data_IF_403981101020
#
_entry.id   IF_403981101020
#
_cell.length_a   1.000
_cell.length_b   1.000
_cell.length_c   1.000
_cell.angle_alpha   90.00
_cell.angle_beta   90.00
_cell.angle_gamma   90.00
#
_symmetry.space_group_name_H-M   'P 1'
#
loop_
_entity.id
_entity.type
_entity.pdbx_description
1 polymer ?
#
# COMPACT_ATOMS: atom_id res chain seq x y z
N UNK A 1 9.50 0.66 -42.37
CA UNK A 1 8.35 0.21 -42.30
C UNK A 1 7.70 0.60 -41.01
N UNK A 2 7.22 1.85 -41.17
CA UNK A 2 5.71 2.22 -41.27
C UNK A 2 4.70 2.29 -40.54
N UNK A 3 5.00 3.52 -39.06
CA UNK A 3 3.71 4.53 -38.75
C UNK A 3 3.07 4.86 -39.40
N UNK A 4 1.90 4.83 -40.10
CA UNK A 4 0.75 5.43 -40.33
C UNK A 4 -0.60 5.69 -39.75
N UNK A 5 -0.57 6.51 -38.69
CA UNK A 5 -2.29 6.92 -38.73
C UNK A 5 -2.57 8.45 -38.10
N UNK A 6 -2.50 9.25 -39.22
CA UNK A 6 -3.78 10.72 -38.93
C UNK A 6 -4.47 10.28 -39.28
N UNK A 7 -5.59 10.46 -38.26
CA UNK A 7 -6.96 10.89 -38.80
C UNK A 7 -7.74 10.27 -39.72
N UNK A 8 -8.81 9.67 -39.52
CA UNK A 8 -10.23 9.91 -40.14
C UNK A 8 -11.68 8.73 -39.31
N UNK A 9 -12.42 9.70 -38.94
CA UNK A 9 -13.49 9.03 -38.47
C UNK A 9 -14.40 8.30 -39.44
N UNK A 10 -15.59 7.68 -38.39
CA UNK A 10 -16.80 6.73 -38.91
C UNK A 10 -16.20 5.20 -38.88
N UNK A 11 -17.03 4.45 -38.10
CA UNK A 11 -17.63 3.13 -37.97
C UNK A 11 -18.02 2.02 -36.44
N UNK A 12 -19.12 2.59 -36.80
CA UNK A 12 -19.61 1.61 -35.37
C UNK A 12 -19.86 0.85 -36.00
N UNK A 13 -19.33 -0.58 -35.50
CA UNK A 13 -19.67 -2.33 -35.80
C UNK A 13 -19.30 -2.96 -33.97
N UNK A 14 -20.33 -3.33 -33.88
CA UNK A 14 -20.75 -4.01 -32.72
C UNK A 14 -20.08 -5.66 -33.00
N UNK A 15 -19.27 -6.09 -32.58
CA UNK A 15 -18.64 -7.26 -32.82
C UNK A 15 -17.95 -8.19 -30.86
N UNK A 16 -18.79 -9.69 -30.94
CA UNK A 16 -18.91 -10.03 -29.71
C UNK A 16 -17.65 -9.96 -28.59
N UNK A 17 -18.21 -9.72 -27.49
CA UNK A 17 -17.63 -10.58 -25.99
C UNK A 17 -17.20 -11.94 -26.50
N UNK A 18 -15.68 -12.16 -26.41
CA UNK A 18 -14.72 -13.15 -26.27
C UNK A 18 -13.93 -13.23 -24.77
N UNK A 19 -13.96 -14.58 -24.09
CA UNK A 19 -13.78 -14.09 -22.49
C UNK A 19 -12.32 -13.64 -22.10
N UNK A 20 -12.13 -13.22 -21.20
CA UNK A 20 -10.47 -12.88 -20.88
C UNK A 20 -9.56 -14.30 -20.99
N UNK A 21 -8.66 -14.31 -21.37
CA UNK A 21 -7.35 -15.09 -21.49
C UNK A 21 -6.74 -15.11 -20.10
N UNK A 22 -6.09 -16.49 -19.59
CA UNK A 22 -5.79 -16.81 -18.54
C UNK A 22 -4.80 -15.79 -18.22
N UNK A 23 -4.35 -15.39 -16.81
CA UNK A 23 -2.98 -14.72 -16.85
C UNK A 23 -2.24 -15.40 -16.20
N UNK A 24 -0.66 -15.39 -17.02
CA UNK A 24 0.66 -15.84 -16.67
C UNK A 24 1.96 -14.97 -17.47
N UNK A 25 2.39 -14.00 -16.26
CA UNK A 25 3.60 -13.88 -16.12
C UNK A 25 3.77 -12.90 -15.22
N UNK A 26 4.87 -12.86 -14.35
CA UNK A 26 5.40 -11.99 -13.70
C UNK A 26 5.51 -11.67 -12.12
N UNK A 27 4.42 -11.16 -12.16
CA UNK A 27 4.09 -10.28 -10.85
C UNK A 27 2.69 -10.61 -9.86
N UNK A 28 1.68 -11.75 -10.67
CA UNK A 28 0.40 -11.87 -9.93
C UNK A 28 -0.13 -10.75 -10.38
N UNK A 29 -0.57 -9.75 -10.81
CA UNK A 29 -1.15 -8.56 -11.28
C UNK A 29 -0.92 -8.03 -12.53
N UNK A 30 -1.80 -8.48 -13.21
CA UNK A 30 -2.02 -8.39 -14.57
C UNK A 30 -2.24 -6.95 -15.64
N UNK A 31 -2.31 -6.18 -14.62
CA UNK A 31 -2.31 -4.47 -14.62
C UNK A 31 -1.01 -4.49 -14.60
N UNK A 32 -0.42 -4.28 -13.77
CA UNK A 32 1.47 -4.46 -13.70
C UNK A 32 1.80 -4.78 -14.42
N UNK A 33 1.54 -6.26 -14.72
CA UNK A 33 2.36 -7.32 -15.95
C UNK A 33 1.91 -6.25 -17.68
N UNK A 34 1.07 -5.92 -17.81
CA UNK A 34 0.47 -5.19 -18.49
C UNK A 34 1.66 -3.82 -19.16
N UNK A 35 2.07 -3.17 -17.75
CA UNK A 35 2.42 -1.93 -17.74
C UNK A 35 4.15 -2.30 -17.99
N UNK A 36 4.48 -3.46 -17.85
CA UNK A 36 5.97 -3.90 -17.46
C UNK A 36 6.67 -4.81 -18.86
N UNK A 37 7.90 -4.65 -19.34
CA UNK A 37 9.00 -5.57 -19.59
C UNK A 37 9.18 -6.81 -18.54
N UNK A 38 8.99 -7.94 -19.46
CA UNK A 38 9.37 -9.43 -18.65
C UNK A 38 10.44 -9.46 -17.93
N UNK A 39 11.98 -8.17 -18.49
CA UNK A 39 13.20 -8.80 -17.98
C UNK A 39 13.60 -7.16 -17.01
N UNK A 40 12.32 -6.66 -16.67
CA UNK A 40 11.88 -5.27 -15.83
C UNK A 40 13.09 -4.42 -16.52
N UNK A 41 13.15 -3.82 -17.33
CA UNK A 41 13.68 -2.81 -18.53
C UNK A 41 14.03 -1.17 -17.15
N UNK A 42 14.81 -0.77 -16.74
CA UNK A 42 15.19 -0.15 -15.54
C UNK A 42 16.61 0.69 -15.43
N UNK A 43 16.86 1.54 -14.69
CA UNK A 43 18.06 1.75 -14.80
C UNK A 43 18.22 1.35 -13.37
N UNK A 44 19.67 1.32 -13.73
CA UNK A 44 20.38 0.14 -12.24
C UNK A 44 21.73 1.40 -11.72
N UNK A 45 21.42 2.59 -11.50
CA UNK A 45 21.59 2.73 -10.07
C UNK A 45 22.05 2.59 -9.38
N UNK A 46 22.55 2.05 -8.27
CA UNK A 46 22.80 1.40 -7.28
C UNK A 46 22.61 3.14 -5.52
N UNK A 47 21.20 3.17 -5.42
CA UNK A 47 21.05 4.12 -4.59
C UNK A 47 21.15 3.46 -3.17
N UNK A 48 21.55 4.44 -2.05
CA UNK A 48 21.24 3.72 -1.03
C UNK A 48 20.16 3.44 -0.43
N UNK A 49 20.14 2.59 0.48
CA UNK A 49 18.51 2.67 1.17
C UNK A 49 17.81 3.63 1.70
N UNK A 50 16.67 4.33 1.10
CA UNK A 50 16.11 5.73 0.80
C UNK A 50 16.69 6.50 -0.05
N UNK A 51 17.53 6.87 -0.85
CA UNK A 51 18.17 7.89 -1.88
C UNK A 51 17.22 7.53 -2.66
N UNK A 52 16.73 8.49 -3.77
CA UNK A 52 16.11 8.36 -5.25
C UNK A 52 17.12 8.06 -6.00
N UNK A 53 16.73 7.08 -7.35
CA UNK A 53 17.46 6.52 -8.04
C UNK A 53 17.53 7.76 -8.84
N UNK A 54 19.49 7.74 -9.40
CA UNK A 54 19.05 8.97 -9.94
C UNK A 54 19.06 8.65 -11.69
N UNK A 55 18.51 9.60 -12.73
CA UNK A 55 18.84 9.16 -13.97
C UNK A 55 18.95 10.48 -14.17
N UNK A 56 20.10 10.64 -15.12
CA UNK A 56 20.98 11.89 -15.61
C UNK A 56 19.87 12.07 -17.15
N UNK A 57 20.00 13.35 -17.40
CA UNK A 57 19.25 13.63 -19.19
C UNK A 57 20.23 14.85 -19.35
N UNK A 58 20.33 14.86 -20.79
CA UNK A 58 20.37 16.01 -21.71
C UNK A 58 19.80 15.97 -22.92
N UNK A 59 19.77 17.52 -23.17
CA UNK A 59 19.47 18.13 -24.37
C UNK A 59 20.57 17.71 -25.55
N UNK A 60 20.02 16.77 -26.69
CA UNK A 60 20.78 17.17 -27.63
C UNK A 60 21.56 18.49 -28.30
N UNK A 61 22.52 18.64 -29.19
CA UNK A 61 22.09 20.01 -30.04
C UNK A 61 23.65 18.99 -30.94
N UNK A 62 23.73 19.91 -32.06
CA UNK A 62 24.25 19.65 -33.72
C UNK A 62 25.35 19.38 -33.40
N UNK A 63 26.82 19.43 -31.83
CA UNK A 63 27.63 19.13 -31.00
C UNK A 63 27.88 17.85 -30.93
N UNK A 64 26.92 16.95 -29.90
CA UNK A 64 26.78 16.32 -29.43
C UNK A 64 25.54 15.18 -29.25
N UNK A 65 25.07 14.74 -30.71
CA UNK A 65 24.90 13.94 -31.41
C UNK A 65 25.73 12.42 -31.03
N UNK A 66 25.57 11.43 -30.67
CA UNK A 66 26.86 10.26 -30.37
C UNK A 66 26.36 10.01 -31.59
N UNK A 67 25.40 9.63 -32.58
CA UNK A 67 25.12 8.65 -33.81
C UNK A 67 25.67 9.43 -34.96
N UNK A 68 26.27 10.82 -35.19
CA UNK A 68 26.73 11.41 -36.07
C UNK A 68 25.57 11.50 -37.37
N UNK A 69 23.84 11.25 -36.94
CA UNK A 69 23.17 11.00 -38.14
C UNK A 69 22.68 12.15 -38.62
N UNK A 70 22.57 12.54 -39.37
CA UNK A 70 22.09 14.04 -40.13
C UNK A 70 20.57 13.38 -39.83
N UNK A 71 20.44 14.79 -39.31
CA UNK A 71 18.85 15.24 -39.03
C UNK A 71 17.95 15.19 -37.79
N UNK A 72 18.70 15.62 -36.97
CA UNK A 72 18.44 15.68 -35.47
C UNK A 72 19.42 17.27 -34.77
N UNK A 73 18.12 17.84 -34.26
CA UNK A 73 17.84 19.00 -34.04
C UNK A 73 17.38 19.21 -32.26
N UNK A 74 18.02 20.32 -31.64
CA UNK A 74 18.10 20.72 -30.13
C UNK A 74 16.55 21.04 -30.32
N UNK A 75 15.84 20.84 -29.18
CA UNK A 75 14.43 21.21 -29.00
C UNK A 75 14.25 22.72 -28.90
N UNK A 76 13.38 23.10 -28.81
CA UNK A 76 12.79 24.42 -28.62
C UNK A 76 12.69 24.65 -27.53
N UNK A 77 12.70 25.82 -26.83
CA UNK A 77 12.58 26.61 -25.53
C UNK A 77 11.56 26.24 -24.83
N UNK A 78 10.34 26.10 -25.31
CA UNK A 78 9.21 25.44 -24.57
C UNK A 78 8.93 23.82 -24.37
N UNK A 79 9.67 23.28 -25.40
CA UNK A 79 9.38 22.04 -25.90
C UNK A 79 10.65 21.40 -24.50
N UNK A 80 11.55 22.11 -24.31
CA UNK A 80 12.80 22.06 -23.24
C UNK A 80 11.84 21.93 -21.87
N UNK A 81 11.53 23.49 -21.53
CA UNK A 81 10.04 23.61 -20.10
C UNK A 81 9.48 22.20 -20.30
N UNK A 82 8.79 22.11 -21.31
CA UNK A 82 7.48 21.16 -21.15
C UNK A 82 8.58 19.61 -20.60
N UNK A 83 9.92 19.23 -21.07
CA UNK A 83 10.62 18.25 -20.59
C UNK A 83 10.57 18.36 -19.12
N UNK A 84 11.12 19.38 -18.44
CA UNK A 84 11.52 19.69 -17.31
C UNK A 84 9.79 19.46 -16.42
N UNK A 85 9.34 20.09 -16.87
CA UNK A 85 7.55 19.61 -16.25
C UNK A 85 7.54 18.26 -16.09
N UNK A 86 7.79 17.57 -17.07
CA UNK A 86 7.24 15.88 -17.78
C UNK A 86 7.99 15.11 -16.57
N UNK A 87 9.66 15.52 -16.61
CA UNK A 87 10.17 15.22 -15.28
C UNK A 87 10.00 15.30 -14.12
N UNK A 88 9.81 16.08 -13.76
CA UNK A 88 8.84 16.98 -12.57
C UNK A 88 8.05 16.11 -12.33
N UNK A 89 7.33 15.55 -12.89
CA UNK A 89 5.85 14.81 -12.88
C UNK A 89 6.21 13.56 -12.37
N UNK A 90 7.38 13.13 -12.77
CA UNK A 90 7.60 11.24 -12.69
C UNK A 90 8.76 11.50 -11.68
N UNK A 91 8.93 12.23 -10.87
CA UNK A 91 9.92 12.65 -9.61
C UNK A 91 8.44 12.51 -8.58
N UNK A 92 6.89 13.47 -8.96
CA UNK A 92 6.29 12.80 -7.55
C UNK A 92 5.68 11.82 -7.77
N UNK A 93 5.80 10.86 -8.74
CA UNK A 93 4.93 9.31 -9.17
C UNK A 93 6.09 8.33 -8.16
N UNK A 94 7.45 8.27 -8.21
CA UNK A 94 8.57 7.40 -7.66
C UNK A 94 9.92 7.96 -7.17
N UNK A 95 10.30 6.88 -6.50
CA UNK A 95 11.86 7.26 -6.24
C UNK A 95 12.36 7.26 -6.91
N UNK A 96 12.55 8.04 -7.99
CA UNK A 96 13.44 9.13 -9.28
C UNK A 96 13.57 10.16 -9.10
N UNK A 97 15.32 10.79 -9.63
CA UNK A 97 15.78 11.87 -9.48
C UNK A 97 16.30 12.12 -10.95
N UNK A 98 15.04 12.75 -11.19
CA UNK A 98 16.09 13.38 -12.91
C UNK A 98 17.42 14.44 -13.00
N UNK A 99 18.51 14.31 -13.37
CA UNK A 99 19.57 15.08 -12.90
C UNK A 99 20.08 15.46 -14.45
N UNK A 100 19.54 16.96 -14.84
CA UNK A 100 20.20 17.53 -16.02
C UNK A 100 21.75 17.23 -16.11
N UNK A 101 22.46 17.17 -17.39
CA UNK A 101 23.94 16.97 -17.38
C UNK A 101 24.07 17.72 -18.88
N UNK A 102 25.31 18.51 -18.63
CA UNK A 102 25.05 19.18 -20.18
C UNK A 102 25.60 18.48 -21.68
N UNK A 103 25.55 17.05 -21.60
CA UNK A 103 26.16 15.84 -22.43
C UNK A 103 25.59 14.74 -21.92
N UNK A 104 24.99 13.92 -23.04
CA UNK A 104 25.33 12.12 -22.54
C UNK A 104 24.34 12.16 -21.37
N UNK A 105 24.68 10.84 -20.37
CA UNK A 105 23.55 10.37 -19.63
C UNK A 105 22.63 9.18 -20.05
N UNK A 106 21.86 9.28 -18.97
CA UNK A 106 20.34 8.02 -19.14
C UNK A 106 20.05 8.68 -20.60
N UNK A 107 19.14 9.59 -20.40
CA UNK A 107 18.68 9.75 -21.64
C UNK A 107 18.77 10.98 -22.19
N UNK A 108 18.83 11.39 -23.71
CA UNK A 108 18.89 12.28 -24.40
C UNK A 108 17.77 12.66 -24.93
N UNK A 109 17.29 13.97 -25.35
CA UNK A 109 16.35 14.45 -25.62
C UNK A 109 16.53 15.49 -26.84
N UNK A 110 16.20 14.95 -27.99
CA UNK A 110 16.32 16.14 -28.98
C UNK A 110 15.08 16.10 -30.47
N UNK A 111 15.13 16.31 -30.93
CA UNK A 111 13.96 16.56 -32.60
C UNK A 111 14.53 15.32 -33.71
N UNK A 112 13.69 14.60 -34.37
CA UNK A 112 14.01 14.00 -35.37
C UNK A 112 13.25 14.35 -36.68
N UNK A 113 14.17 14.74 -37.47
CA UNK A 113 13.63 15.62 -38.57
C UNK A 113 13.14 14.69 -40.06
N UNK A 114 13.23 13.08 -39.56
CA UNK A 114 12.89 12.10 -40.80
C UNK A 114 11.40 11.17 -39.91
N UNK A 115 11.53 11.62 -38.94
CA UNK A 115 10.47 10.87 -38.12
C UNK A 115 8.85 11.26 -38.77
N UNK A 116 7.94 10.17 -39.10
CA UNK A 116 6.54 10.25 -39.29
C UNK A 116 5.71 10.47 -38.00
N UNK A 117 6.12 9.99 -37.00
CA UNK A 117 5.65 9.78 -35.79
C UNK A 117 5.67 10.66 -34.79
N UNK A 118 4.86 11.06 -34.07
CA UNK A 118 4.77 12.52 -33.02
C UNK A 118 5.91 12.46 -32.58
N UNK A 119 6.77 11.21 -31.81
CA UNK A 119 7.66 10.98 -30.73
C UNK A 119 7.90 9.42 -30.83
N UNK A 120 8.76 9.42 -30.24
CA UNK A 120 9.51 8.05 -30.11
C UNK A 120 10.35 7.71 -28.83
N UNK A 121 10.48 7.04 -27.94
CA UNK A 121 11.71 6.91 -27.32
C UNK A 121 11.73 4.97 -26.89
N UNK A 122 13.30 4.81 -26.54
CA UNK A 122 14.11 3.71 -26.33
C UNK A 122 13.78 3.64 -24.82
N UNK A 123 13.48 2.47 -24.48
CA UNK A 123 13.22 1.83 -23.26
C UNK A 123 14.82 1.76 -22.78
N UNK A 124 15.21 1.47 -21.11
CA UNK A 124 16.37 0.88 -20.94
C UNK A 124 16.99 -0.43 -21.34
N UNK A 125 18.04 -0.84 -21.02
CA UNK A 125 18.52 -2.30 -21.15
C UNK A 125 18.47 -2.78 -22.50
N UNK A 126 18.71 -2.25 -23.65
CA UNK A 126 18.45 -2.49 -25.26
C UNK A 126 19.99 -2.64 -25.41
N UNK A 127 20.63 -3.20 -26.00
CA UNK A 127 22.31 -3.50 -26.35
C UNK A 127 22.48 -2.72 -27.51
N UNK A 128 22.20 -1.16 -27.54
CA UNK A 128 22.82 -0.09 -28.63
C UNK A 128 23.15 1.00 -28.13
N UNK A 129 23.72 2.33 -28.56
CA UNK A 129 24.12 3.73 -27.96
C UNK A 129 22.85 4.90 -27.88
N UNK A 130 21.58 4.13 -27.97
CA UNK A 130 21.00 4.87 -27.60
C UNK A 130 19.12 4.30 -26.60
N UNK A 131 20.29 3.66 -25.75
CA UNK A 131 18.83 3.32 -24.58
C UNK A 131 18.31 4.53 -23.80
N UNK A 132 17.57 4.75 -23.80
CA UNK A 132 16.98 5.70 -23.06
C UNK A 132 16.32 6.87 -23.85
N UNK A 133 17.12 7.15 -24.91
CA UNK A 133 16.58 8.46 -25.79
C UNK A 133 15.51 8.76 -26.36
N UNK A 134 14.87 9.87 -26.14
CA UNK A 134 13.80 10.62 -26.84
C UNK A 134 13.67 11.71 -27.91
N UNK A 135 12.67 11.08 -28.52
CA UNK A 135 13.07 12.30 -29.97
C UNK A 135 11.75 12.54 -30.30
N UNK A 136 10.99 14.03 -30.88
CA UNK A 136 10.22 14.68 -31.10
C UNK A 136 10.23 15.38 -32.38
N UNK A 137 9.47 14.81 -33.49
CA UNK A 137 9.15 14.74 -34.58
C UNK A 137 9.30 16.51 -35.12
N UNK A 138 10.11 16.88 -36.20
CA UNK A 138 10.10 17.95 -36.35
C UNK A 138 8.66 18.54 -37.45
N UNK A 139 8.34 17.57 -38.01
CA UNK A 139 6.99 17.48 -38.84
C UNK A 139 5.57 17.98 -38.01
N UNK A 140 5.79 16.72 -37.15
CA UNK A 140 4.25 17.11 -36.52
C UNK A 140 4.29 17.61 -34.73
N UNK A 141 5.41 17.64 -34.89
CA UNK A 141 5.73 18.31 -33.02
C UNK A 141 6.65 19.73 -32.53
N UNK A 142 6.68 20.07 -33.54
CA UNK A 142 7.84 21.51 -33.79
C UNK A 142 7.17 22.85 -33.20
N UNK A 143 5.51 22.42 -33.12
CA UNK A 143 4.53 23.94 -32.43
C UNK A 143 3.91 23.39 -31.48
N UNK A 144 3.74 22.03 -30.93
CA UNK A 144 3.11 22.18 -30.15
C UNK A 144 3.22 22.83 -28.79
N UNK A 145 1.89 23.04 -27.97
CA UNK A 145 1.30 23.48 -26.53
C UNK A 145 2.18 22.63 -25.52
N UNK A 146 2.72 22.78 -24.74
CA UNK A 146 3.18 22.27 -23.87
C UNK A 146 2.95 22.72 -22.46
N UNK A 147 1.80 23.17 -22.17
CA UNK A 147 0.97 23.84 -20.97
C UNK A 147 0.43 22.24 -20.36
N UNK A 148 0.20 22.60 -19.30
CA UNK A 148 -1.01 21.88 -18.43
C UNK A 148 -2.42 21.40 -19.52
N UNK A 149 -2.94 20.23 -19.61
CA UNK A 149 -3.85 19.71 -20.41
C UNK A 149 -3.61 19.57 -21.76
N UNK A 150 -2.44 20.00 -22.33
CA UNK A 150 -2.41 20.04 -23.68
C UNK A 150 -1.59 18.61 -23.76
N UNK A 151 -1.58 18.03 -25.31
CA UNK A 151 -1.53 17.03 -26.02
C UNK A 151 -0.16 17.23 -26.00
N UNK A 152 0.67 17.74 -25.96
CA UNK A 152 2.07 18.01 -26.47
C UNK A 152 2.97 17.69 -24.84
N UNK A 153 2.03 18.46 -23.79
CA UNK A 153 2.90 17.99 -22.07
C UNK A 153 2.48 16.51 -22.07
N UNK A 154 1.46 15.61 -22.68
CA UNK A 154 0.38 14.42 -22.84
C UNK A 154 2.27 13.51 -23.18
N UNK A 155 2.65 13.70 -24.42
CA UNK A 155 3.63 13.52 -25.31
C UNK A 155 4.91 13.19 -24.70
N UNK A 156 5.13 14.19 -24.00
CA UNK A 156 6.54 13.99 -23.00
C UNK A 156 6.39 13.80 -22.28
N UNK A 157 5.06 13.68 -21.54
CA UNK A 157 5.16 12.66 -20.13
C UNK A 157 5.08 11.12 -20.30
N UNK A 158 4.61 10.65 -21.74
CA UNK A 158 4.21 9.37 -22.37
C UNK A 158 5.84 8.92 -22.38
N UNK A 159 6.33 9.36 -23.57
CA UNK A 159 7.88 9.10 -24.18
C UNK A 159 8.98 9.24 -22.61
N UNK A 160 8.59 9.68 -21.51
CA UNK A 160 9.82 9.59 -20.55
C UNK A 160 9.05 7.88 -20.26
N UNK A 161 8.23 7.98 -19.94
CA UNK A 161 7.49 6.78 -19.40
C UNK A 161 8.03 5.43 -20.09
N UNK A 162 8.04 5.49 -21.62
CA UNK A 162 8.63 4.89 -22.09
C UNK A 162 10.33 4.30 -21.75
N UNK A 163 10.85 5.83 -21.98
CA UNK A 163 12.43 5.96 -21.28
C UNK A 163 13.01 5.71 -19.93
N UNK A 164 12.01 5.22 -19.25
CA UNK A 164 11.97 4.71 -17.38
C UNK A 164 11.39 3.07 -17.68
N UNK A 165 11.06 2.90 -18.42
CA UNK A 165 10.74 1.37 -19.04
C UNK A 165 9.36 1.01 -18.33
N UNK A 166 8.42 1.44 -19.14
CA UNK A 166 6.93 1.24 -19.18
C UNK A 166 7.03 0.88 -20.96
N UNK A 167 5.89 -0.26 -21.02
CA UNK A 167 5.49 -0.75 -22.07
C UNK A 167 3.84 0.40 -22.48
N UNK A 168 3.57 0.50 -23.51
CA UNK A 168 2.28 0.39 -24.05
C UNK A 168 1.21 -0.89 -22.90
N UNK A 169 0.08 -0.54 -22.44
CA UNK A 169 -0.21 -1.34 -21.79
C UNK A 169 -1.20 -2.46 -23.20
N UNK A 170 -1.62 -1.43 -24.10
CA UNK A 170 -2.13 -2.85 -25.23
C UNK A 170 -1.07 -3.04 -25.97
N UNK A 171 -1.64 -3.97 -27.18
CA UNK A 171 -1.39 -4.35 -28.76
C UNK A 171 -1.33 -2.73 -29.69
N UNK A 172 -0.53 -1.92 -30.03
CA UNK A 172 -0.66 -1.12 -30.71
C UNK A 172 0.60 -0.89 -31.47
N UNK A 173 1.86 -1.64 -31.51
CA UNK A 173 2.93 -1.28 -32.41
C UNK A 173 3.50 -2.36 -32.10
N UNK A 174 3.90 -3.34 -33.38
CA UNK A 174 4.89 -4.28 -33.90
C UNK A 174 6.43 -4.53 -33.25
N UNK A 175 6.65 -3.54 -32.68
CA UNK A 175 8.01 -3.28 -31.81
C UNK A 175 8.27 -3.72 -30.77
N UNK A 176 7.27 -3.33 -29.95
CA UNK A 176 7.14 -3.84 -27.99
C UNK A 176 5.64 -5.09 -27.44
N UNK A 177 4.57 -4.78 -29.16
CA UNK A 177 3.82 -5.56 -28.59
C UNK A 177 4.04 -7.22 -28.62
N UNK A 178 4.83 -8.18 -28.19
CA UNK A 178 5.07 -9.33 -28.41
C UNK A 178 4.52 -10.52 -26.90
N UNK A 179 3.95 -10.01 -26.09
CA UNK A 179 3.59 -10.64 -25.10
C UNK A 179 2.95 -10.30 -24.40
N UNK A 180 1.55 -10.85 -24.26
CA UNK A 180 0.85 -10.41 -22.95
C UNK A 180 1.30 -11.00 -21.78
N UNK A 181 0.34 -10.12 -20.42
CA UNK A 181 -0.56 -9.70 -20.42
C UNK A 181 -0.83 -8.31 -21.12
N UNK A 182 -2.55 -7.47 -21.38
CA UNK A 182 -2.53 -6.52 -21.90
C UNK A 182 -3.88 -5.97 -20.94
N UNK A 183 -4.07 -5.05 -20.81
CA UNK A 183 -4.95 -4.37 -20.03
C UNK A 183 -6.53 -4.91 -21.00
N UNK A 184 -7.44 -5.06 -20.53
CA UNK A 184 -8.55 -4.97 -21.25
C UNK A 184 -9.11 -3.33 -21.96
N UNK A 185 -9.89 -3.73 -23.10
CA UNK A 185 -9.78 -2.07 -23.83
C UNK A 185 -10.58 -1.24 -22.57
N UNK A 186 -11.36 -1.73 -21.84
CA UNK A 186 -12.18 -0.50 -20.74
C UNK A 186 -11.13 0.15 -19.66
N UNK A 187 -10.03 -0.58 -19.73
CA UNK A 187 -9.09 -0.13 -18.88
C UNK A 187 -7.49 0.38 -19.43
N UNK A 188 -7.61 0.19 -20.47
CA UNK A 188 -6.76 0.58 -21.46
C UNK A 188 -7.13 2.39 -21.99
N UNK A 189 -7.00 3.32 -21.65
CA UNK A 189 -7.50 4.51 -21.59
C UNK A 189 -6.31 5.70 -21.00
N UNK A 190 -6.44 6.80 -21.29
CA UNK A 190 -5.43 7.77 -21.08
C UNK A 190 -6.13 7.99 -19.50
N UNK A 191 -6.88 8.13 -18.83
CA UNK A 191 -7.23 8.28 -17.34
C UNK A 191 -6.43 7.58 -16.72
N UNK A 192 -6.57 5.87 -16.90
CA UNK A 192 -5.98 4.56 -16.20
C UNK A 192 -4.54 4.78 -16.70
N UNK A 193 -3.64 5.14 -17.43
CA UNK A 193 -2.69 5.22 -18.15
C UNK A 193 -2.14 6.42 -19.44
N UNK A 194 -1.30 6.97 -19.08
CA UNK A 194 -0.44 8.52 -20.35
C UNK A 194 -0.02 7.12 -20.88
N UNK A 195 0.47 5.77 -20.75
CA UNK A 195 0.67 5.44 -22.15
C UNK A 195 -0.05 4.34 -22.95
N UNK A 196 -1.74 5.24 -22.56
CA UNK A 196 -2.58 4.12 -23.68
C UNK A 196 -2.74 5.17 -24.61
N UNK A 197 -3.20 4.82 -25.68
CA UNK A 197 -3.55 5.08 -26.84
C UNK A 197 -4.86 6.04 -27.12
N UNK A 198 -6.06 5.18 -26.50
CA UNK A 198 -7.52 5.33 -26.48
C UNK A 198 -7.66 6.90 -25.46
N UNK A 199 -8.89 6.67 -25.29
CA UNK A 199 -9.29 8.07 -25.05
C UNK A 199 -8.73 9.31 -25.08
N UNK A 200 -9.59 10.69 -25.89
CA UNK A 200 -9.21 11.47 -26.54
C UNK A 200 -10.21 12.55 -26.02
N UNK A 201 -10.23 12.90 -25.13
CA UNK A 201 -10.85 14.17 -24.55
C UNK A 201 -10.18 15.22 -24.15
N UNK A 202 -9.73 16.45 -24.34
CA UNK A 202 -9.09 17.35 -23.47
C UNK A 202 -10.16 17.59 -22.71
N UNK A 203 -9.12 18.33 -21.57
CA UNK A 203 -7.95 18.29 -21.24
C UNK A 203 -7.11 16.82 -21.12
N UNK A 204 -5.88 16.69 -21.38
CA UNK A 204 -4.92 15.48 -21.53
C UNK A 204 -4.31 15.46 -20.28
N UNK A 205 -3.89 14.79 -19.52
CA UNK A 205 -3.02 14.13 -18.21
C UNK A 205 -1.57 14.69 -18.67
N UNK A 206 -2.07 15.65 -17.56
CA UNK A 206 -0.20 16.02 -17.50
C UNK A 206 0.72 15.12 -16.56
N UNK A 207 0.25 14.73 -16.01
CA UNK A 207 0.78 13.78 -15.33
C UNK A 207 0.74 12.02 -15.14
N UNK A 208 1.93 11.32 -14.31
CA UNK A 208 1.22 9.62 -14.57
C UNK A 208 0.41 9.69 -14.06
N UNK A 209 -0.81 8.35 -14.04
CA UNK A 209 -2.10 8.19 -14.27
C UNK A 209 -1.34 6.93 -13.09
N UNK A 210 -2.33 6.38 -12.41
CA UNK A 210 -2.23 5.18 -11.56
C UNK A 210 -1.55 3.92 -12.11
N UNK A 211 -2.12 3.03 -13.31
CA UNK A 211 -1.46 2.15 -14.17
C UNK A 211 0.20 2.98 -14.25
N UNK A 212 0.36 3.59 -14.26
CA UNK A 212 1.99 4.36 -14.66
C UNK A 212 3.29 4.53 -13.18
N UNK A 213 1.85 4.75 -12.59
CA UNK A 213 2.69 5.33 -11.53
C UNK A 213 2.80 3.80 -10.21
N UNK A 214 2.00 3.36 -10.50
CA UNK A 214 2.04 1.62 -10.27
C UNK A 214 3.61 0.71 -11.01
N UNK A 215 3.39 0.76 -12.18
CA UNK A 215 4.87 0.56 -13.09
C UNK A 215 5.98 0.78 -12.70
N UNK A 216 5.95 2.50 -12.96
CA UNK A 216 7.01 2.97 -12.35
C UNK A 216 7.72 2.98 -10.53
N UNK A 217 6.85 2.77 -10.14
CA UNK A 217 7.07 2.28 -8.46
C UNK A 217 7.58 0.86 -8.44
N UNK A 218 6.78 0.57 -9.57
CA UNK A 218 7.62 -1.54 -9.25
C UNK A 218 9.25 -1.49 -9.38
N UNK A 219 9.56 -0.24 -10.70
CA UNK A 219 11.03 -0.07 -11.25
C UNK A 219 11.74 0.61 -10.09
N UNK A 220 11.19 1.61 -9.52
CA UNK A 220 12.17 2.34 -9.03
C UNK A 220 12.09 2.62 -6.99
N UNK A 221 11.13 1.86 -6.85
CA UNK A 221 10.47 2.35 -5.70
C UNK A 221 9.38 3.62 -5.64
N UNK A 222 9.06 3.63 -4.41
CA UNK A 222 8.09 4.60 -4.20
C UNK A 222 8.63 5.67 -3.01
N UNK A 223 8.40 7.44 -3.40
CA UNK A 223 9.22 8.57 -2.79
C UNK A 223 9.06 8.24 -1.44
N UNK A 224 9.95 8.38 -0.45
CA UNK A 224 9.66 8.05 0.94
C UNK A 224 9.73 9.90 1.68
N UNK A 225 9.51 10.91 0.72
CA UNK A 225 9.10 12.26 1.63
C UNK A 225 7.63 12.56 1.23
N UNK A 226 7.00 12.01 0.35
CA UNK A 226 5.50 12.37 0.41
C UNK A 226 4.36 11.85 1.13
N UNK A 227 4.55 10.51 2.07
CA UNK A 227 3.82 9.90 2.76
C UNK A 227 2.69 9.33 1.82
N UNK A 228 2.83 8.82 0.37
CA UNK A 228 1.99 7.55 -0.52
C UNK A 228 2.75 6.75 -1.27
N UNK A 229 2.05 5.70 -0.84
CA UNK A 229 2.92 4.40 -1.47
C UNK A 229 1.86 3.52 -2.16
N UNK A 230 1.14 3.35 -3.04
CA UNK A 230 0.66 2.23 -3.94
C UNK A 230 0.30 0.76 -3.72
N UNK A 231 -1.17 0.34 -3.45
CA UNK A 231 -1.18 -0.81 -3.25
C UNK A 231 -1.49 -1.92 -4.45
N UNK A 232 -1.96 -3.06 -4.20
CA UNK A 232 -2.36 -3.96 -5.62
C UNK A 232 -3.42 -3.52 -6.38
N UNK A 233 -4.02 -2.30 -5.63
CA UNK A 233 -4.89 -1.65 -6.43
C UNK A 233 -4.51 -0.37 -7.08
N UNK A 234 -3.27 -0.01 -7.22
CA UNK A 234 -2.69 1.53 -7.25
C UNK A 234 -3.46 1.99 -5.81
N UNK A 235 -3.51 1.70 -4.41
CA UNK A 235 -3.30 3.01 -3.14
C UNK A 235 -2.43 2.62 -2.27
N UNK A 236 -1.84 4.04 -1.88
CA UNK A 236 -0.97 4.33 -1.11
C UNK A 236 -0.76 3.58 0.29
N UNK A 237 0.29 2.95 0.56
CA UNK A 237 1.38 2.09 2.04
C UNK A 237 2.04 3.50 2.01
N UNK A 238 1.61 3.94 3.26
CA UNK A 238 2.50 4.94 4.33
C UNK A 238 2.39 3.61 5.32
N UNK A 239 2.91 3.03 5.45
CA UNK A 239 3.70 1.86 6.37
C UNK A 239 3.70 3.36 8.18
N UNK A 240 3.90 4.11 7.72
CA UNK A 240 3.87 5.36 8.76
C UNK A 240 3.04 6.30 8.27
N UNK A 241 2.27 6.53 8.86
CA UNK A 241 1.27 7.75 9.16
C UNK A 241 2.22 8.90 9.84
N UNK A 242 1.61 9.68 9.38
CA UNK A 242 1.89 11.50 9.86
C UNK A 242 1.97 12.02 11.46
N UNK A 243 1.53 13.05 11.31
CA UNK A 243 1.44 14.11 12.47
C UNK A 243 -0.13 14.43 12.82
N UNK A 244 -0.81 14.01 11.73
CA UNK A 244 -2.56 14.29 11.69
C UNK A 244 -3.19 12.94 11.44
N UNK A 245 -4.13 12.86 11.81
CA UNK A 245 -5.24 11.72 11.42
C UNK A 245 -5.03 11.25 10.03
N UNK A 246 -4.63 9.79 10.01
CA UNK A 246 -4.47 8.95 8.76
C UNK A 246 -5.09 8.19 8.46
N UNK A 247 -5.28 7.37 7.76
CA UNK A 247 -5.88 5.93 6.98
C UNK A 247 -4.77 5.28 6.52
N UNK A 248 -4.39 4.51 6.60
CA UNK A 248 -3.53 3.74 6.81
C UNK A 248 -3.89 2.01 6.34
N UNK A 249 -3.71 1.67 4.94
CA UNK A 249 -4.06 0.56 4.70
C UNK A 249 -3.09 -0.76 4.29
N UNK A 250 -3.05 -1.34 4.88
CA UNK A 250 -1.90 -2.63 4.29
C UNK A 250 -2.07 -3.37 2.95
N UNK A 251 -1.29 -4.05 2.67
CA UNK A 251 -1.53 -5.36 1.42
C UNK A 251 -1.47 -6.67 1.82
N UNK A 252 -1.83 -7.41 1.12
CA UNK A 252 -2.21 -9.08 1.19
C UNK A 252 -1.39 -9.70 1.63
N UNK A 253 -0.48 -9.08 2.50
CA UNK A 253 1.04 -9.79 2.68
C UNK A 253 1.22 -9.32 4.47
N UNK A 254 2.18 -9.86 4.76
CA UNK A 254 3.23 -9.73 5.92
C UNK A 254 2.95 -8.31 6.03
N UNK A 255 2.78 -6.92 6.73
CA UNK A 255 2.88 -5.83 6.87
C UNK A 255 3.70 -5.21 8.21
N UNK A 256 4.49 -3.93 8.17
CA UNK A 256 4.72 -3.20 9.54
C UNK A 256 3.83 -2.14 9.53
N UNK A 257 3.14 -1.56 10.58
CA UNK A 257 2.38 -0.29 10.16
C UNK A 257 3.03 0.58 11.86
N UNK A 258 2.72 1.99 11.41
CA UNK A 258 3.23 2.78 12.21
C UNK A 258 1.84 3.90 11.89
N UNK A 259 0.57 4.26 12.78
CA UNK A 259 0.12 5.73 12.96
C UNK A 259 0.91 6.89 13.11
N UNK A 260 1.48 7.40 14.55
CA UNK A 260 2.59 7.90 14.64
C UNK A 260 1.46 9.00 15.63
N UNK A 261 1.36 9.83 15.70
CA UNK A 261 0.40 10.72 16.01
C UNK A 261 -0.67 11.45 15.42
N UNK A 262 -2.14 11.84 16.16
CA UNK A 262 -3.30 11.84 15.28
C UNK A 262 -3.86 10.66 15.59
N UNK A 263 -5.14 10.67 15.69
CA UNK A 263 -6.91 9.26 15.72
C UNK A 263 -6.82 8.75 14.63
N UNK A 264 -5.63 7.79 14.06
CA UNK A 264 -5.19 7.05 13.17
C UNK A 264 -6.13 5.60 13.11
N UNK A 265 -6.92 5.37 11.57
CA UNK A 265 -7.06 3.96 11.19
C UNK A 265 -6.41 3.14 10.63
N UNK A 266 -6.02 2.21 10.93
CA UNK A 266 -4.87 1.34 10.14
C UNK A 266 -5.79 -0.06 10.27
N UNK A 267 -5.16 -0.78 9.06
CA UNK A 267 -6.11 -1.99 8.80
C UNK A 267 -5.05 -2.65 7.78
N UNK A 268 -4.74 -3.96 8.42
CA UNK A 268 -3.51 -4.78 7.87
C UNK A 268 -4.13 -5.71 6.60
N UNK A 269 -5.48 -5.72 6.53
CA UNK A 269 -5.73 -7.31 5.26
C UNK A 269 -5.77 -8.41 5.59
N UNK A 270 -4.81 -8.76 4.80
CA UNK A 270 -4.16 -10.34 5.16
C UNK A 270 -2.60 -10.70 5.34
N UNK A 271 -2.15 -11.28 6.34
CA UNK A 271 -0.50 -11.54 6.60
C UNK A 271 -0.38 -11.64 7.70
N UNK A 272 0.33 -11.92 8.52
CA UNK A 272 0.93 -11.74 9.92
C UNK A 272 1.42 -10.50 9.89
N UNK A 273 0.88 -9.11 10.38
CA UNK A 273 0.48 -8.02 10.75
C UNK A 273 1.42 -7.49 11.77
N UNK A 274 2.07 -6.70 12.10
CA UNK A 274 2.65 -5.96 12.84
C UNK A 274 1.92 -4.35 12.55
N UNK A 275 1.19 -3.57 14.19
CA UNK A 275 0.55 -2.93 13.85
C UNK A 275 0.61 -1.66 14.72
N UNK A 276 1.05 -0.80 14.88
CA UNK A 276 1.75 0.62 16.18
C UNK A 276 0.67 1.65 16.15
N UNK A 277 -0.86 2.15 16.41
CA UNK A 277 -1.13 3.01 16.86
C UNK A 277 -0.17 4.32 16.73
N UNK A 278 0.34 4.30 18.24
CA UNK A 278 1.09 5.04 19.09
C UNK A 278 0.62 6.04 19.87
N UNK A 279 -0.20 7.53 19.51
CA UNK A 279 -0.07 8.79 20.18
C UNK A 279 -1.62 8.84 19.60
N UNK A 280 -2.41 9.50 20.40
CA UNK A 280 -3.98 9.69 20.20
C UNK A 280 -4.76 8.36 19.96
N UNK A 281 -6.08 8.84 20.04
CA UNK A 281 -6.85 7.43 19.98
C UNK A 281 -7.26 6.84 18.46
N UNK A 282 -6.74 5.85 18.32
CA UNK A 282 -6.50 4.79 16.82
C UNK A 282 -7.24 4.26 16.78
N UNK A 283 -7.81 3.61 16.00
CA UNK A 283 -8.87 2.30 15.51
C UNK A 283 -7.73 1.35 14.40
N UNK A 284 -7.56 0.46 15.12
CA UNK A 284 -6.76 -0.87 14.25
C UNK A 284 -7.13 -2.35 14.17
N UNK A 285 -7.02 -2.52 12.78
CA UNK A 285 -7.34 -3.89 12.26
C UNK A 285 -6.44 -4.42 12.21
N UNK A 286 -6.14 -6.11 12.34
CA UNK A 286 -5.17 -6.70 11.34
C UNK A 286 -5.67 -7.44 10.69
N UNK A 287 -7.19 -8.22 10.19
CA UNK A 287 -7.65 -8.97 9.33
C UNK A 287 -7.64 -10.44 9.39
N UNK A 288 -7.00 -11.04 8.36
CA UNK A 288 -6.39 -11.89 7.87
C UNK A 288 -5.06 -12.37 8.53
N UNK A 289 -4.85 -13.06 9.37
CA UNK A 289 -3.23 -13.58 9.89
C UNK A 289 -3.21 -13.94 11.25
N UNK A 290 -1.40 -13.99 11.70
CA UNK A 290 -1.77 -14.23 12.91
C UNK A 290 -0.90 -12.68 13.44
N UNK A 291 -1.63 -11.27 14.15
CA UNK A 291 -1.20 -10.18 14.26
C UNK A 291 -0.88 -9.80 15.12
N UNK A 292 -0.02 -8.72 15.20
CA UNK A 292 0.85 -8.64 16.89
C UNK A 292 0.26 -6.76 16.49
N UNK A 293 -0.68 -6.43 17.52
CA UNK A 293 -1.54 -5.00 17.51
C UNK A 293 -0.84 -4.38 18.57
N UNK A 294 -0.74 -3.04 18.31
CA UNK A 294 -0.48 -2.46 19.98
C UNK A 294 -0.90 -0.90 19.67
N UNK A 295 -2.56 -0.15 20.64
CA UNK A 295 -2.91 0.50 20.78
C UNK A 295 -1.68 2.00 20.86
N UNK A 296 -1.48 1.55 22.15
CA UNK A 296 -0.34 3.27 22.20
C UNK A 296 -1.06 3.61 23.32
N UNK A 297 -0.86 5.06 23.19
CA UNK A 297 -1.11 6.18 24.16
C UNK A 297 -2.56 6.69 23.77
N UNK A 298 -3.65 6.71 24.97
CA UNK A 298 -4.92 7.05 24.78
C UNK A 298 -5.79 5.72 24.40
N UNK A 299 -6.56 6.22 24.10
CA UNK A 299 -8.48 5.47 24.40
C UNK A 299 -8.27 4.72 22.76
N UNK A 300 -7.89 3.34 22.81
CA UNK A 300 -7.60 2.71 21.25
C UNK A 300 -9.05 1.91 20.85
N UNK A 301 -9.17 1.61 19.89
CA UNK A 301 -9.95 0.49 19.67
C UNK A 301 -9.18 -0.54 18.64
N UNK A 302 -9.12 -1.94 19.19
CA UNK A 302 -8.20 -2.55 18.00
C UNK A 302 -8.63 -3.70 17.97
N UNK A 303 -9.07 -4.18 17.08
CA UNK A 303 -9.60 -5.54 15.98
C UNK A 303 -8.34 -6.79 15.97
N UNK A 304 -8.23 -7.67 16.33
CA UNK A 304 -7.19 -8.62 15.86
C UNK A 304 -8.22 -9.46 14.79
N UNK A 305 -9.21 -9.62 14.47
CA UNK A 305 -10.50 -10.20 13.60
C UNK A 305 -9.81 -11.66 13.42
N UNK A 306 -9.54 -11.89 12.49
CA UNK A 306 -8.97 -13.89 11.69
C UNK A 306 -7.90 -13.91 12.11
N UNK A 307 -7.39 -14.90 12.98
CA UNK A 307 -5.94 -15.49 13.37
C UNK A 307 -5.93 -15.60 14.87
N UNK A 308 -4.79 -15.91 15.43
CA UNK A 308 -4.51 -15.96 16.71
C UNK A 308 -3.59 -14.87 16.65
N UNK A 309 -3.96 -14.06 17.48
CA UNK A 309 -3.10 -12.40 17.60
C UNK A 309 -2.77 -11.88 18.77
N UNK A 310 -1.75 -11.00 18.62
CA UNK A 310 -1.36 -10.52 20.41
C UNK A 310 -1.68 -8.96 20.25
N UNK A 311 -2.80 -8.94 20.85
CA UNK A 311 -3.06 -7.58 21.02
C UNK A 311 -2.96 -6.54 22.52
N UNK A 312 -2.14 -5.81 22.41
CA UNK A 312 -1.95 -4.82 23.94
C UNK A 312 -2.72 -3.61 23.59
N UNK A 313 -3.85 -2.88 24.26
CA UNK A 313 -3.82 -1.59 24.44
C UNK A 313 -2.76 -0.58 24.87
N UNK A 314 -2.28 -1.09 26.19
CA UNK A 314 -1.50 -0.38 26.62
C UNK A 314 -1.71 0.97 27.68
N UNK A 315 -2.16 2.00 27.40
CA UNK A 315 -2.28 3.09 27.97
C UNK A 315 -3.60 3.70 27.68
N UNK A 316 -4.21 3.91 28.96
CA UNK A 316 -6.13 4.68 28.95
C UNK A 316 -6.77 3.53 28.60
N UNK A 317 -8.01 3.64 28.27
CA UNK A 317 -9.39 3.19 28.29
C UNK A 317 -9.53 2.70 27.21
N UNK A 318 -8.66 1.12 26.83
CA UNK A 318 -9.14 0.35 25.25
C UNK A 318 -10.14 -0.29 25.24
N UNK A 319 -10.36 -0.78 24.31
CA UNK A 319 -11.33 -1.30 23.67
C UNK A 319 -11.08 -2.35 22.67
N UNK A 320 -10.94 -3.93 23.09
CA UNK A 320 -9.96 -4.71 22.18
C UNK A 320 -11.29 -5.70 21.94
N UNK A 321 -11.00 -5.93 20.45
CA UNK A 321 -11.60 -7.62 19.98
C UNK A 321 -10.45 -8.30 19.28
N UNK A 322 -10.71 -9.42 20.01
CA UNK A 322 -9.78 -10.70 19.47
C UNK A 322 -10.21 -11.17 18.45
N UNK A 323 -11.46 -11.57 17.74
CA UNK A 323 -12.29 -12.15 17.19
C UNK A 323 -12.52 -13.12 16.83
N UNK A 324 -11.67 -14.26 15.53
CA UNK A 324 -11.59 -15.63 15.47
C UNK A 324 -10.19 -15.85 15.70
N UNK A 325 -10.02 -17.68 16.56
CA UNK A 325 -8.59 -17.75 16.70
C UNK A 325 -8.31 -17.74 17.91
N UNK A 326 -6.89 -18.57 19.27
CA UNK A 326 -6.59 -18.11 20.20
C UNK A 326 -6.15 -17.25 20.16
N UNK A 327 -6.68 -16.18 20.82
CA UNK A 327 -6.24 -14.87 21.03
C UNK A 327 -5.43 -14.60 22.20
N UNK A 328 -4.00 -13.79 22.16
CA UNK A 328 -3.66 -12.89 23.44
C UNK A 328 -3.94 -11.70 23.56
N UNK A 329 -4.54 -11.34 24.62
CA UNK A 329 -4.91 -9.90 24.85
C UNK A 329 -4.77 -9.00 26.32
N UNK A 330 -3.77 -7.99 25.79
CA UNK A 330 -3.54 -6.86 27.27
C UNK A 330 -4.35 -5.62 26.99
N UNK A 331 -5.66 -5.72 28.10
CA UNK A 331 -5.66 -4.47 28.11
C UNK A 331 -4.56 -2.92 28.33
N UNK A 332 -4.00 -3.32 29.36
CA UNK A 332 -2.30 -2.61 29.98
C UNK A 332 -2.81 -1.68 31.35
N UNK A 333 -3.33 -0.43 31.14
CA UNK A 333 -3.01 0.62 32.44
C UNK A 333 -4.72 1.28 32.33
N UNK A 334 -5.60 1.59 33.37
CA UNK A 334 -6.70 2.26 33.53
C UNK A 334 -7.77 1.12 32.65
N UNK A 335 -9.23 1.47 32.51
CA UNK A 335 -9.97 0.61 32.33
C UNK A 335 -10.35 -0.17 31.07
N UNK A 336 -10.06 -0.79 31.25
CA UNK A 336 -10.38 -1.58 29.36
C UNK A 336 -11.60 -2.53 29.36
N UNK A 337 -12.16 -2.57 28.32
CA UNK A 337 -12.59 -3.34 27.67
C UNK A 337 -12.08 -4.55 26.92
N UNK A 338 -12.80 -6.13 27.37
CA UNK A 338 -11.65 -6.95 26.06
C UNK A 338 -12.64 -8.17 25.56
N UNK A 339 -13.14 -8.29 24.24
CA UNK A 339 -14.17 -9.06 24.04
C UNK A 339 -13.28 -10.10 23.19
N UNK A 340 -13.05 -11.93 23.63
CA UNK A 340 -12.10 -12.78 23.08
C UNK A 340 -12.59 -12.97 22.01
N UNK A 341 -13.74 -13.60 22.04
CA UNK A 341 -14.82 -13.56 20.26
C UNK A 341 -14.66 -15.16 20.57
N UNK A 342 -13.89 -15.88 19.38
CA UNK A 342 -13.96 -17.08 19.21
C UNK A 342 -12.78 -18.44 19.47
N UNK A 343 -12.78 -18.99 20.29
CA UNK A 343 -11.57 -19.84 20.44
C UNK A 343 -11.11 -19.79 21.93
N UNK A 344 -10.16 -20.46 22.16
CA UNK A 344 -9.89 -20.20 23.56
C UNK A 344 -8.63 -19.66 23.58
N UNK A 345 -9.22 -17.96 24.21
CA UNK A 345 -8.44 -17.02 24.27
C UNK A 345 -7.59 -16.77 26.02
N UNK A 346 -6.69 -15.65 25.61
CA UNK A 346 -6.00 -15.69 27.22
C UNK A 346 -6.00 -13.97 27.68
N UNK A 347 -6.98 -13.65 27.94
CA UNK A 347 -7.35 -11.87 28.26
C UNK A 347 -6.59 -11.77 29.74
N UNK A 348 -5.46 -10.47 29.47
CA UNK A 348 -4.77 -9.94 30.90
C UNK A 348 -6.23 -8.58 30.88
N UNK A 349 -6.85 -8.25 31.74
CA UNK A 349 -6.85 -6.60 32.16
C UNK A 349 -5.69 -5.90 32.79
N UNK A 350 -4.92 -6.63 33.21
CA UNK A 350 -4.10 -5.66 33.75
C UNK A 350 -4.28 -4.57 34.78
N UNK A 351 -3.79 -3.68 34.50
CA UNK A 351 -3.82 -2.50 35.49
C UNK A 351 -5.19 -1.55 35.49
N UNK A 352 -6.06 -1.75 36.41
CA UNK A 352 -7.70 -1.03 36.39
C UNK A 352 -8.58 -2.11 36.64
N UNK A 353 -9.54 -1.30 36.46
CA UNK A 353 -11.16 -1.88 36.55
C UNK A 353 -11.57 -2.39 35.28
N UNK A 354 -11.23 -3.85 35.08
CA UNK A 354 -11.51 -3.95 33.24
C UNK A 354 -12.69 -5.05 33.03
N UNK A 355 -13.30 -5.18 31.97
CA UNK A 355 -14.68 -5.29 31.47
C UNK A 355 -13.93 -6.53 30.11
N UNK A 356 -14.10 -8.07 30.89
CA UNK A 356 -13.93 -8.79 29.81
C UNK A 356 -15.07 -9.89 29.43
N UNK A 357 -14.90 -10.63 28.33
CA UNK A 357 -15.66 -10.99 27.88
C UNK A 357 -14.75 -12.43 27.16
N UNK A 358 -14.89 -13.46 27.49
CA UNK A 358 -14.15 -14.35 26.53
C UNK A 358 -14.48 -15.34 25.52
N UNK A 359 -16.09 -15.02 25.11
CA UNK A 359 -16.97 -15.83 24.39
C UNK A 359 -17.26 -17.45 24.15
N UNK A 360 -16.82 -17.69 22.86
CA UNK A 360 -16.70 -19.31 22.90
C UNK A 360 -15.59 -19.68 22.84
N UNK A 361 -15.24 -20.60 23.46
CA UNK A 361 -14.44 -21.26 23.61
C UNK A 361 -13.91 -21.72 25.10
N UNK A 362 -12.57 -22.04 25.62
CA UNK A 362 -12.00 -22.31 26.90
C UNK A 362 -11.00 -21.38 27.01
N UNK A 363 -11.66 -20.51 27.75
CA UNK A 363 -10.78 -18.82 27.93
C UNK A 363 -10.35 -19.12 29.67
N UNK A 364 -8.98 -17.93 29.23
CA UNK A 364 -8.25 -17.89 30.60
C UNK A 364 -8.45 -16.57 30.73
N UNK A 365 -8.70 -16.11 32.17
CA UNK A 365 -8.98 -14.78 32.47
C UNK A 365 -7.79 -15.00 33.27
N UNK A 366 -6.66 -13.49 33.19
CA UNK A 366 -5.69 -13.49 34.01
C UNK A 366 -6.11 -12.17 35.23
N UNK A 367 -6.00 -12.02 35.92
CA UNK A 367 -6.72 -11.36 37.86
C UNK A 367 -5.19 -10.97 37.98
N UNK A 368 -4.57 -9.68 37.60
CA UNK A 368 -3.49 -9.29 38.73
C UNK A 368 -3.78 -7.87 39.43
N UNK A 369 -4.81 -6.89 39.42
CA UNK A 369 -4.95 -5.53 40.15
C UNK A 369 -5.72 -5.51 39.85
N UNK A 370 -6.50 -4.15 40.50
CA UNK A 370 -7.68 -3.32 40.34
C UNK A 370 -9.35 -4.84 40.67
N UNK A 371 -10.74 -4.21 40.22
CA UNK A 371 -11.65 -4.47 40.73
C UNK A 371 -12.23 -4.91 39.04
N UNK A 372 -11.99 -6.09 38.54
CA UNK A 372 -12.61 -6.56 36.93
C UNK A 372 -13.89 -7.31 37.20
N UNK A 373 -15.00 -7.29 36.08
CA UNK A 373 -16.01 -7.32 36.01
C UNK A 373 -15.69 -9.21 34.26
N UNK A 374 -15.92 -10.13 34.47
CA UNK A 374 -16.21 -11.01 33.33
C UNK A 374 -17.53 -11.40 33.35
N UNK A 375 -18.04 -10.78 31.89
CA UNK A 375 -19.35 -10.81 31.72
C UNK A 375 -20.23 -12.46 31.11
N UNK A 376 -19.46 -13.55 31.08
CA UNK A 376 -19.80 -14.52 30.06
C UNK A 376 -18.98 -16.17 30.78
N UNK A 377 -18.58 -15.62 32.02
CA UNK A 377 -17.74 -16.86 32.67
C UNK A 377 -18.62 -18.23 32.14
N UNK A 378 -17.97 -19.53 31.33
CA UNK A 378 -18.85 -20.71 31.57
C UNK A 378 -17.94 -22.17 31.91
N UNK A 379 -18.19 -22.63 33.40
CA UNK A 379 -17.90 -23.88 33.60
C UNK A 379 -17.17 -24.80 32.23
N UNK A 380 -18.94 -24.51 31.79
CA UNK A 380 -19.02 -26.12 30.41
C UNK A 380 -18.48 -26.01 29.48
N UNK A 381 -17.80 -24.25 28.57
CA UNK A 381 -16.86 -23.61 28.32
C UNK A 381 -15.65 -24.17 27.96
N UNK A 382 -15.23 -24.09 29.74
CA UNK A 382 -13.76 -24.82 29.97
C UNK A 382 -13.31 -23.65 30.53
N UNK A 383 -13.68 -22.18 30.70
CA UNK A 383 -12.85 -21.05 31.66
C UNK A 383 -12.39 -21.46 32.77
N UNK A 384 -11.30 -20.47 32.96
CA UNK A 384 -10.33 -20.38 33.59
C UNK A 384 -10.14 -19.08 33.94
N UNK A 385 -9.87 -19.19 35.84
CA UNK A 385 -9.54 -17.73 35.86
C UNK A 385 -7.94 -17.81 36.64
N UNK A 386 -7.02 -17.43 36.06
CA UNK A 386 -5.67 -17.66 36.55
C UNK A 386 -5.14 -16.74 37.50
N UNK A 387 -4.24 -16.77 38.42
CA UNK A 387 -3.67 -16.15 39.38
C UNK A 387 -2.36 -16.61 39.91
N UNK A 388 -1.95 -15.69 41.02
CA UNK A 388 -0.83 -16.06 40.93
C UNK A 388 -0.45 -17.18 42.42
N UNK A 389 0.66 -17.80 41.96
CA UNK A 389 0.48 -19.12 43.21
C UNK A 389 0.59 -19.00 44.71
N UNK A 390 -0.09 -19.74 45.32
CA UNK A 390 -0.61 -19.40 46.86
C UNK A 390 -1.68 -18.48 46.94
N UNK A 391 -2.35 -18.12 46.23
CA UNK A 391 -3.53 -17.28 46.36
C UNK A 391 -4.61 -18.34 46.81
N UNK A 392 -5.24 -17.77 47.95
CA UNK A 392 -6.65 -17.94 47.99
C UNK A 392 -7.67 -17.16 47.95
N UNK A 393 -8.19 -18.23 47.56
CA UNK A 393 -9.83 -17.08 47.31
C UNK A 393 -11.05 -17.01 48.17
N UNK A 394 -11.91 -16.23 47.73
CA UNK A 394 -13.32 -15.97 48.37
C UNK A 394 -14.36 -15.33 48.20
N UNK A 395 -15.66 -16.31 47.94
CA UNK A 395 -16.59 -16.04 46.86
C UNK A 395 -17.80 -15.22 47.87
N UNK A 396 -18.39 -14.21 47.20
CA UNK A 396 -19.45 -13.13 48.24
C UNK A 396 -20.12 -13.05 46.88
N UNK A 397 -21.15 -12.23 47.45
CA UNK A 397 -22.60 -11.88 46.23
C UNK A 397 -23.84 -12.78 46.52
N UNK A 398 -24.80 -12.48 45.26
CA UNK A 398 -25.81 -13.02 44.73
C UNK A 398 -25.88 -14.08 44.18
N UNK A 399 -27.41 -14.69 44.00
CA UNK A 399 -27.44 -15.84 42.72
C UNK A 399 -26.54 -15.38 41.70
N UNK A 400 -26.56 -14.14 41.36
CA UNK A 400 -26.39 -13.56 39.82
C UNK A 400 -25.09 -12.28 40.63
N UNK A 401 -23.96 -12.35 39.85
CA UNK A 401 -22.80 -11.41 40.18
C UNK A 401 -21.70 -12.09 41.34
N UNK A 402 -21.12 -13.37 41.48
CA UNK A 402 -20.11 -13.80 42.51
C UNK A 402 -18.84 -13.21 41.92
N UNK A 403 -18.38 -11.98 43.55
CA UNK A 403 -17.51 -11.58 43.61
C UNK A 403 -16.24 -12.07 44.07
N UNK A 404 -15.71 -12.51 43.68
CA UNK A 404 -13.54 -13.45 43.88
C UNK A 404 -13.22 -12.32 44.55
N UNK A 405 -12.59 -12.47 45.80
CA UNK A 405 -11.35 -11.85 46.45
C UNK A 405 -10.22 -12.53 46.61
N UNK A 406 -9.11 -11.97 46.36
CA UNK A 406 -8.09 -13.20 46.61
C UNK A 406 -6.95 -12.24 47.71
N UNK A 407 -6.37 -13.79 48.37
CA UNK A 407 -5.94 -13.48 49.92
C UNK A 407 -5.01 -12.36 49.45
N UNK A 408 -3.75 -12.28 48.59
CA UNK A 408 -2.99 -12.14 48.62
C UNK A 408 -2.36 -10.71 47.99
N UNK A 409 -4.07 -10.23 47.48
CA UNK A 409 -4.06 -9.12 46.62
C UNK A 409 -5.24 -8.16 47.08
N UNK A 410 -5.63 -6.92 46.74
CA UNK A 410 -6.90 -5.82 46.63
C UNK A 410 -7.58 -6.24 45.55
N UNK A 411 -7.16 -6.89 44.49
CA UNK A 411 -7.75 -7.41 43.67
C UNK A 411 -9.02 -7.86 43.70
N UNK A 412 -10.25 -7.97 42.74
CA UNK A 412 -11.35 -8.83 43.16
C UNK A 412 -11.64 -8.88 41.30
N UNK A 413 -12.35 -9.67 41.31
CA UNK A 413 -13.44 -9.98 40.17
C UNK A 413 -14.66 -10.59 40.33
N UNK A 414 -15.69 -9.84 39.49
CA UNK A 414 -17.09 -9.99 39.22
C UNK A 414 -17.73 -10.86 37.71
N UNK A 415 -18.13 -11.76 38.73
CA UNK A 415 -18.67 -12.93 37.18
C UNK A 415 -19.93 -12.88 37.38
N UNK A 416 -20.52 -12.43 36.29
CA UNK A 416 -22.08 -12.34 35.82
C UNK A 416 -22.45 -13.78 35.38
N UNK A 417 -23.60 -13.74 35.68
CA UNK A 417 -24.61 -15.07 35.59
C UNK A 417 -23.67 -15.88 36.02
N UNK A 418 -23.33 -15.83 37.23
CA UNK A 418 -22.39 -16.93 38.16
C UNK A 418 -22.62 -16.59 39.81
N UNK A 419 -23.38 -17.62 40.25
CA UNK A 419 -23.84 -17.75 41.53
C UNK A 419 -22.22 -17.90 42.46
N UNK A 420 -22.15 -17.10 43.59
CA UNK A 420 -20.99 -17.27 44.64
C UNK A 420 -21.13 -18.97 45.09
N UNK A 421 -22.16 -19.44 45.31
CA UNK A 421 -22.37 -21.19 45.16
C UNK A 421 -21.61 -21.98 44.66
N UNK A 422 -21.01 -21.10 43.08
CA UNK A 422 -20.81 -22.50 42.11
C UNK A 422 -18.68 -22.28 41.99
N UNK A 423 -19.03 -21.14 42.86
CA UNK A 423 -17.61 -20.55 42.89
C UNK A 423 -16.63 -21.65 43.78
N UNK A 424 -15.55 -22.33 43.39
CA UNK A 424 -14.26 -23.24 43.99
C UNK A 424 -13.48 -23.77 43.33
N UNK A 425 -12.19 -23.91 43.84
CA UNK A 425 -10.79 -24.08 43.30
C UNK A 425 -10.58 -24.94 41.87
N UNK A 426 -11.65 -25.53 41.39
CA UNK A 426 -11.27 -26.43 40.44
C UNK A 426 -11.31 -25.25 38.85
N UNK A 427 -11.77 -24.27 38.97
CA UNK A 427 -11.61 -23.37 37.98
C UNK A 427 -11.02 -22.05 37.81
N UNK A 428 -9.83 -22.01 38.82
CA UNK A 428 -8.68 -21.77 39.31
C UNK A 428 -7.44 -22.18 38.50
N UNK A 429 -6.48 -21.57 37.62
CA UNK A 429 -5.35 -22.03 37.58
C UNK A 429 -4.18 -20.72 38.14
N UNK A 430 -3.11 -21.61 38.65
CA UNK A 430 -2.14 -21.36 39.17
C UNK A 430 -0.93 -20.96 38.37
N UNK A 431 -0.58 -19.83 38.68
CA UNK A 431 0.61 -19.40 37.91
C UNK A 431 1.93 -20.26 38.09
#
# INVERSE_FOLDING_TARGET
MLCLAAASAAGSGNLPFAPAPLFASGTGDYRLDAMLYPNLNRWNSIAALGTPVPVTYSFLTSANDPDDDIGFLRLNDIQIAGARTAFAAWETAANIKFVEVSSGGDIALGTNIQSASAAYAYRPGRSFVQEGDIYLSSQSFSNQDMSSGSYGLLTMVHEIGHAIGLKHPGNYNAAGSGTPPYLPLAEDNINNSVMSYYDFGSPYPSTPRSYDILGVQYLYGAKRDTGIVYNQSGDVLATTGTSGADALVGINLNDVMTGGTGADAIYGQTGDDTIYGNQDSDTLSGGEGNDVLFGGRNNDTVYGDNGNDVVYGNFLNDVIYGGNGNDLMYGGADEDTILGGAGADTLFGNLGNDSMLGGSGADRFVINSGNDTIGDFSFSAGDRIRVASGTSISAAGASDGAVISFSNSSATVKLIGVSASSVNSSYLEFA
#
